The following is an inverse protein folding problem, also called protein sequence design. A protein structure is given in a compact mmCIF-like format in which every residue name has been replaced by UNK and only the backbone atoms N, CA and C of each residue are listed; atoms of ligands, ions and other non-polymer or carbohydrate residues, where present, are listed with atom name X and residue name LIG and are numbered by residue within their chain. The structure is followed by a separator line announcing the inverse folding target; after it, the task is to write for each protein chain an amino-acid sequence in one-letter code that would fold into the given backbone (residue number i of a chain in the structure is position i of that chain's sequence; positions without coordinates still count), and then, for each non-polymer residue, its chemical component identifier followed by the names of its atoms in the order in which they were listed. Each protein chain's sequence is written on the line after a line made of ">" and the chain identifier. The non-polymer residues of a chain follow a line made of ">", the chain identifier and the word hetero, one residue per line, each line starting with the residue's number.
data_IF_364171642314
#
_entry.id   IF_364171642314
#
_cell.length_a   1.000
_cell.length_b   1.000
_cell.length_c   1.000
_cell.angle_alpha   90.00
_cell.angle_beta   90.00
_cell.angle_gamma   90.00
#
_symmetry.space_group_name_H-M   'P 1'
#
loop_
_entity.id
_entity.type
_entity.pdbx_description
1 polymer ?
#
# COMPACT_ATOMS: atom_id res chain seq x y z
N UNK A 1 -23.86 4.10 11.47
CA UNK A 1 -22.94 2.98 11.38
C UNK A 1 -22.82 1.90 12.65
N UNK A 2 -23.14 2.23 13.49
CA UNK A 2 -22.85 1.05 14.47
C UNK A 2 -24.16 -0.11 14.23
N UNK A 3 -25.31 0.38 13.82
CA UNK A 3 -26.63 -0.69 13.78
C UNK A 3 -26.03 -1.87 12.51
N UNK A 4 -24.63 -1.18 11.86
CA UNK A 4 -24.84 -2.04 10.66
C UNK A 4 -23.78 -3.45 10.86
N UNK A 5 -22.78 -2.76 12.28
CA UNK A 5 -21.71 -3.75 12.61
C UNK A 5 -22.45 -5.30 13.86
N UNK A 6 -23.41 -4.55 14.35
CA UNK A 6 -24.23 -5.70 15.44
C UNK A 6 -24.67 -6.31 14.72
N UNK A 7 -25.64 -6.09 13.45
CA UNK A 7 -26.46 -7.15 12.63
C UNK A 7 -25.51 -8.15 11.93
N UNK A 8 -24.04 -8.09 11.80
CA UNK A 8 -23.03 -9.05 11.61
C UNK A 8 -22.71 -9.91 13.06
N UNK A 9 -23.15 -9.07 14.16
CA UNK A 9 -22.45 -10.23 15.00
C UNK A 9 -23.63 -11.19 15.42
N UNK A 10 -24.84 -11.40 15.05
CA UNK A 10 -26.36 -11.75 15.22
C UNK A 10 -25.39 -13.25 14.20
N UNK A 11 -25.77 -14.66 15.30
CA UNK A 11 -25.53 -15.77 15.02
C UNK A 11 -24.27 -16.01 14.78
N UNK A 12 -23.29 -15.65 15.56
CA UNK A 12 -22.11 -15.72 15.52
C UNK A 12 -21.30 -16.78 16.63
N UNK A 13 -20.26 -17.64 16.55
CA UNK A 13 -19.54 -18.42 16.93
C UNK A 13 -18.75 -17.70 18.56
N UNK A 14 -19.12 -17.34 19.40
CA UNK A 14 -18.64 -16.47 20.40
C UNK A 14 -18.33 -17.72 21.34
N UNK A 15 -17.09 -17.31 21.79
CA UNK A 15 -16.14 -18.09 23.65
C UNK A 15 -15.38 -16.73 23.95
N UNK A 16 -15.57 -17.10 25.10
CA UNK A 16 -14.30 -16.49 26.15
C UNK A 16 -13.39 -17.03 27.07
N UNK A 17 -12.98 -16.16 27.34
CA UNK A 17 -11.30 -16.48 28.23
C UNK A 17 -10.01 -16.86 26.99
N UNK A 18 -9.05 -16.24 27.55
CA UNK A 18 -7.84 -16.45 26.63
C UNK A 18 -7.57 -17.22 26.27
N UNK A 19 -7.23 -18.37 26.62
CA UNK A 19 -6.51 -19.87 26.00
C UNK A 19 -7.96 -19.96 24.82
N UNK A 20 -8.85 -20.37 25.20
CA UNK A 20 -10.49 -20.47 24.21
C UNK A 20 -10.06 -19.40 22.96
N UNK A 21 -9.92 -18.04 23.00
CA UNK A 21 -10.00 -17.38 22.36
C UNK A 21 -8.90 -17.23 21.28
N UNK A 22 -7.69 -17.64 22.05
CA UNK A 22 -6.37 -18.05 21.43
C UNK A 22 -6.22 -18.90 20.69
N UNK A 23 -6.90 -20.31 20.98
CA UNK A 23 -7.24 -21.34 19.95
C UNK A 23 -7.58 -21.22 18.74
N UNK A 24 -9.10 -20.33 19.05
CA UNK A 24 -10.32 -20.18 17.93
C UNK A 24 -9.07 -19.16 16.83
N UNK A 25 -8.93 -18.10 17.68
CA UNK A 25 -7.83 -17.40 16.50
C UNK A 25 -7.05 -18.27 15.30
N UNK A 26 -6.22 -18.57 16.20
CA UNK A 26 -5.16 -19.96 15.75
C UNK A 26 -5.95 -20.67 14.37
N UNK A 27 -6.44 -21.51 15.20
CA UNK A 27 -7.66 -22.41 13.91
C UNK A 27 -8.31 -21.65 12.70
N UNK A 28 -9.37 -20.49 13.31
CA UNK A 28 -9.33 -19.16 12.21
C UNK A 28 -8.32 -19.30 11.26
N UNK A 29 -6.69 -18.84 11.51
CA UNK A 29 -6.48 -18.04 10.59
C UNK A 29 -5.87 -19.51 9.89
N UNK A 30 -5.09 -20.50 10.20
CA UNK A 30 -4.65 -21.60 10.02
C UNK A 30 -5.86 -21.99 8.72
N UNK A 31 -7.43 -22.26 9.24
CA UNK A 31 -8.42 -22.83 8.36
C UNK A 31 -8.69 -21.66 7.03
N UNK A 32 -8.14 -20.49 7.08
CA UNK A 32 -8.49 -19.11 6.01
C UNK A 32 -7.00 -19.58 5.60
N UNK A 33 -5.68 -20.08 5.83
CA UNK A 33 -4.65 -20.28 5.31
C UNK A 33 -3.34 -19.31 5.14
N UNK A 34 -4.05 -18.06 6.30
CA UNK A 34 -2.54 -17.36 7.04
C UNK A 34 -1.75 -17.65 7.83
N UNK A 35 -0.79 -16.67 8.39
CA UNK A 35 0.67 -17.27 9.72
C UNK A 35 -0.47 -17.25 10.79
N UNK A 36 0.03 -18.75 11.30
CA UNK A 36 -0.70 -18.42 12.76
C UNK A 36 -0.46 -17.44 13.30
N UNK A 37 0.45 -16.92 13.48
CA UNK A 37 0.96 -15.86 14.41
C UNK A 37 0.63 -14.60 14.08
N UNK A 38 0.02 -13.82 13.21
CA UNK A 38 0.00 -12.72 12.62
C UNK A 38 -1.18 -12.31 13.49
N UNK A 39 -1.74 -12.26 14.59
CA UNK A 39 -2.76 -12.07 15.36
C UNK A 39 -2.56 -12.19 17.06
N UNK A 40 -0.85 -11.68 17.20
CA UNK A 40 -0.41 -12.42 18.97
C UNK A 40 -1.05 -11.55 19.54
N UNK A 41 -2.04 -11.30 19.94
CA UNK A 41 -2.92 -11.10 20.89
C UNK A 41 -2.96 -11.69 22.14
N UNK A 42 -3.02 -11.25 23.21
CA UNK A 42 -2.66 -11.80 24.59
C UNK A 42 -3.88 -11.24 25.69
N UNK A 43 -4.45 -12.18 26.85
CA UNK A 43 -5.88 -11.54 27.24
C UNK A 43 -6.52 -11.22 26.77
N UNK A 44 -7.05 -12.40 25.46
CA UNK A 44 -8.58 -12.07 24.99
C UNK A 44 -9.09 -12.58 25.40
N UNK A 45 -10.27 -11.94 26.36
CA UNK A 45 -11.26 -11.21 26.24
C UNK A 45 -12.50 -12.27 25.77
N UNK A 46 -12.64 -12.12 24.59
CA UNK A 46 -13.86 -12.55 23.75
C UNK A 46 -13.38 -12.56 21.93
N UNK A 47 -13.38 -13.94 21.58
CA UNK A 47 -13.47 -13.82 20.51
C UNK A 47 -14.84 -14.44 19.74
N UNK A 48 -15.10 -13.60 19.21
CA UNK A 48 -16.26 -14.13 17.63
C UNK A 48 -16.24 -14.14 16.52
N UNK A 49 -16.87 -15.00 15.68
CA UNK A 49 -16.72 -15.30 14.28
C UNK A 49 -18.24 -15.63 13.46
N UNK A 50 -18.59 -15.07 13.04
CA UNK A 50 -19.64 -14.91 12.25
C UNK A 50 -19.46 -15.97 10.67
N UNK A 51 -19.71 -17.06 10.41
CA UNK A 51 -19.23 -17.76 9.55
C UNK A 51 -19.89 -17.07 8.52
N UNK A 52 -21.38 -16.99 8.40
CA UNK A 52 -22.38 -16.78 7.48
C UNK A 52 -22.16 -15.42 6.45
N UNK A 53 -21.46 -14.38 7.74
CA UNK A 53 -20.78 -12.60 7.40
C UNK A 53 -19.65 -12.64 6.95
N UNK A 54 -18.84 -13.76 7.07
CA UNK A 54 -17.64 -13.56 7.39
C UNK A 54 -16.72 -12.30 8.51
N UNK A 55 -17.90 -12.46 9.57
CA UNK A 55 -17.33 -11.23 10.40
C UNK A 55 -17.10 -11.85 11.51
N UNK A 56 -15.86 -11.06 11.51
CA UNK A 56 -15.16 -11.67 13.03
C UNK A 56 -14.69 -10.58 13.91
N UNK A 57 -14.45 -10.92 15.01
CA UNK A 57 -13.98 -9.55 16.23
C UNK A 57 -13.27 -10.51 17.42
N UNK A 58 -12.08 -9.47 18.01
CA UNK A 58 -11.26 -9.97 19.55
C UNK A 58 -11.37 -9.21 19.90
N UNK A 59 -11.67 -9.30 21.91
CA UNK A 59 -11.95 -8.42 22.60
C UNK A 59 -10.23 -8.33 23.42
N UNK A 60 -9.68 -7.68 23.49
CA UNK A 60 -8.42 -8.11 24.76
C UNK A 60 -8.91 -7.20 25.79
N UNK A 61 -8.07 -7.00 27.37
CA UNK A 61 -8.26 -6.96 28.39
C UNK A 61 -8.30 -5.68 28.38
N UNK A 62 -6.90 -5.42 27.56
CA UNK A 62 -5.66 -3.94 27.50
C UNK A 62 -6.32 -3.26 26.55
N UNK A 63 -6.82 -1.48 26.55
CA UNK A 63 -7.30 -0.73 25.96
C UNK A 63 -6.54 -0.57 24.59
N UNK A 64 -4.73 -1.09 24.84
CA UNK A 64 -3.80 -0.91 23.69
C UNK A 64 -2.99 -1.73 23.86
N UNK A 65 -2.17 -2.76 22.80
CA UNK A 65 -0.88 -3.59 23.24
C UNK A 65 -0.32 -3.12 22.15
N UNK A 66 0.93 -2.73 22.10
CA UNK A 66 1.96 -2.78 20.90
C UNK A 66 2.55 -3.83 20.93
N UNK A 67 3.05 -4.73 19.71
CA UNK A 67 3.63 -5.96 19.50
C UNK A 67 4.82 -5.18 18.46
N UNK A 68 6.10 -6.17 18.64
CA UNK A 68 6.82 -5.91 17.35
C UNK A 68 7.41 -7.10 17.18
N UNK A 69 7.68 -7.66 15.64
CA UNK A 69 7.25 -8.83 14.81
C UNK A 69 9.15 -8.38 14.82
N UNK A 70 9.78 -9.47 15.33
CA UNK A 70 11.11 -8.88 15.07
C UNK A 70 11.81 -9.28 13.96
N UNK A 71 11.78 -10.49 13.16
CA UNK A 71 12.20 -10.86 11.97
C UNK A 71 11.70 -9.55 10.71
N UNK A 72 10.97 -8.91 10.87
CA UNK A 72 10.66 -7.61 10.21
C UNK A 72 11.04 -6.42 10.91
N UNK A 73 11.26 -5.81 11.91
CA UNK A 73 11.68 -5.17 12.77
C UNK A 73 10.25 -4.29 12.46
N UNK A 74 9.13 -4.77 12.55
CA UNK A 74 7.76 -3.33 12.44
C UNK A 74 7.11 -3.76 13.47
N UNK A 75 6.84 -2.18 14.20
CA UNK A 75 5.69 -2.40 15.61
C UNK A 75 4.30 -2.09 15.13
N UNK A 76 3.79 -2.64 15.42
CA UNK A 76 1.81 -2.68 15.78
C UNK A 76 1.30 -2.99 16.73
N UNK A 77 0.09 -1.99 16.49
CA UNK A 77 -0.42 -1.88 17.77
C UNK A 77 -2.05 -2.23 17.44
N UNK A 78 -2.48 -2.98 18.32
CA UNK A 78 -3.94 -3.26 18.96
C UNK A 78 -4.77 -2.78 19.59
N UNK A 79 -5.67 -1.96 19.39
CA UNK A 79 -6.91 -1.41 20.10
C UNK A 79 -7.60 -2.40 20.69
N UNK A 80 -8.31 -2.49 22.11
CA UNK A 80 -8.81 -2.67 22.76
C UNK A 80 -10.23 -3.90 21.87
N UNK A 81 -10.80 -3.35 20.76
CA UNK A 81 -11.47 -4.75 19.89
C UNK A 81 -10.64 -4.34 18.52
N UNK A 82 -10.35 -5.60 17.84
CA UNK A 82 -9.89 -5.56 16.24
C UNK A 82 -11.03 -6.41 15.78
N UNK A 83 -11.50 -5.81 14.79
CA UNK A 83 -12.61 -6.58 14.08
C UNK A 83 -11.99 -6.80 12.37
N UNK A 84 -12.68 -7.87 11.58
CA UNK A 84 -12.43 -7.74 10.24
C UNK A 84 -13.44 -8.88 9.34
N UNK A 85 -13.92 -8.54 8.52
CA UNK A 85 -14.13 -9.54 7.36
C UNK A 85 -13.03 -10.80 6.66
N UNK A 86 -13.69 -11.76 6.84
CA UNK A 86 -12.68 -12.97 6.67
C UNK A 86 -13.13 -13.64 5.19
N UNK A 87 -11.89 -14.06 4.59
CA UNK A 87 -11.98 -14.26 3.09
C UNK A 87 -10.84 -15.37 3.21
N UNK A 88 -10.98 -16.31 2.00
CA UNK A 88 -9.77 -17.49 2.06
C UNK A 88 -8.45 -16.59 2.11
N UNK A 89 -7.48 -16.90 2.15
CA UNK A 89 -5.98 -15.81 2.54
C UNK A 89 -6.43 -14.61 2.61
N UNK A 90 -7.48 -13.93 3.16
CA UNK A 90 -7.21 -12.51 3.31
C UNK A 90 -8.61 -12.15 4.54
N UNK A 91 -7.70 -11.55 5.32
CA UNK A 91 -8.94 -10.56 6.19
C UNK A 91 -8.70 -8.99 5.57
N UNK A 92 -10.09 -8.53 5.15
CA UNK A 92 -10.66 -7.26 4.77
C UNK A 92 -11.53 -6.28 5.78
N UNK A 93 -11.33 -4.81 5.78
CA UNK A 93 -11.60 -4.11 6.41
C UNK A 93 -11.48 -3.83 8.17
N UNK A 94 -10.25 -4.13 7.77
CA UNK A 94 -9.48 -4.59 9.89
C UNK A 94 -9.99 -2.79 10.29
N UNK A 95 -10.44 -2.94 11.39
CA UNK A 95 -10.23 -2.27 12.39
C UNK A 95 -9.42 -2.38 13.64
N UNK A 96 -9.26 -1.61 14.33
CA UNK A 96 -8.27 -1.83 15.78
C UNK A 96 -6.99 -1.90 15.39
N UNK A 97 -6.35 -2.39 14.05
CA UNK A 97 -5.01 -2.57 13.73
C UNK A 97 -4.20 -1.35 13.31
N UNK A 98 -3.29 -0.81 13.61
CA UNK A 98 -2.26 -0.17 13.15
C UNK A 98 -1.07 -0.47 13.05
N UNK A 99 0.07 0.21 12.06
CA UNK A 99 1.41 -0.22 12.20
C UNK A 99 2.27 1.31 12.13
N UNK A 100 3.28 1.03 12.77
CA UNK A 100 4.12 2.16 13.26
C UNK A 100 4.90 2.54 11.53
N UNK A 101 4.99 3.65 10.43
CA UNK A 101 6.08 3.54 9.46
C UNK A 101 5.94 5.05 9.87
N UNK A 102 7.35 5.70 9.51
CA UNK A 102 7.85 6.97 9.31
C UNK A 102 7.72 7.69 10.40
N UNK A 103 7.18 7.06 11.34
CA UNK A 103 6.79 7.62 12.90
C UNK A 103 5.46 7.90 13.05
N UNK A 104 4.60 7.38 11.95
CA UNK A 104 3.39 7.61 12.26
C UNK A 104 2.47 6.11 12.43
N UNK A 105 1.40 6.11 13.34
CA UNK A 105 0.67 5.23 13.44
C UNK A 105 -0.25 5.21 12.09
N UNK A 106 0.07 4.30 11.21
CA UNK A 106 -0.97 4.20 10.00
C UNK A 106 -2.35 3.17 10.22
N UNK A 107 -3.34 3.38 10.10
CA UNK A 107 -4.60 2.03 10.26
C UNK A 107 -4.14 0.73 9.03
N UNK A 108 -4.19 -0.49 9.52
CA UNK A 108 -3.99 -1.36 8.64
C UNK A 108 -5.61 -2.09 8.68
N UNK A 109 -6.08 -2.02 7.13
CA UNK A 109 -7.38 -2.38 6.55
C UNK A 109 -7.09 -3.63 5.89
N UNK A 110 -6.36 -4.12 5.31
CA UNK A 110 -6.28 -5.47 4.31
C UNK A 110 -4.98 -5.80 4.40
N UNK A 111 -5.32 -7.19 5.22
CA UNK A 111 -3.83 -8.17 4.75
C UNK A 111 -4.14 -9.51 3.64
N UNK A 112 -3.40 -9.95 3.66
CA UNK A 112 -3.37 -11.22 2.25
C UNK A 112 -2.43 -11.59 1.87
N UNK A 113 -2.84 -13.22 1.78
CA UNK A 113 -1.34 -13.85 0.56
C UNK A 113 -2.05 -13.79 -0.46
N UNK A 114 -1.40 -12.84 -1.55
CA UNK A 114 -1.85 -13.16 -2.86
C UNK A 114 -1.46 -15.13 -3.68
N UNK A 115 -2.21 -15.35 -4.44
CA UNK A 115 -1.62 -16.62 -4.98
C UNK A 115 -0.81 -16.65 -6.19
N UNK A 116 -0.19 -15.09 -6.04
CA UNK A 116 1.09 -15.51 -6.60
C UNK A 116 2.09 -15.26 -5.88
N UNK A 117 2.24 -15.36 -4.74
CA UNK A 117 3.60 -15.26 -4.16
C UNK A 117 2.95 -15.75 -2.26
N UNK A 118 1.89 -17.05 -2.33
CA UNK A 118 1.64 -17.56 -1.00
C UNK A 118 2.61 -18.02 -0.05
N UNK A 119 4.10 -17.70 -0.30
CA UNK A 119 5.04 -17.29 0.88
C UNK A 119 4.59 -15.75 1.95
N UNK A 120 3.96 -15.40 1.00
CA UNK A 120 3.90 -13.81 1.49
C UNK A 120 2.91 -12.80 2.00
N UNK A 121 2.79 -12.31 3.10
CA UNK A 121 1.90 -12.14 3.16
C UNK A 121 1.75 -10.15 3.32
N UNK A 122 0.69 -9.81 2.67
CA UNK A 122 0.35 -8.61 2.16
C UNK A 122 -0.45 -7.63 3.05
N UNK A 123 0.51 -6.43 3.46
CA UNK A 123 -0.67 -5.49 4.77
C UNK A 123 -0.79 -4.52 3.27
N UNK A 124 -2.18 -3.83 3.51
CA UNK A 124 -2.09 -2.42 3.17
C UNK A 124 -2.73 -1.72 4.09
N UNK A 125 -2.31 -0.69 4.19
CA UNK A 125 -2.90 0.56 5.08
C UNK A 125 -4.14 1.35 4.66
N UNK A 126 -5.12 2.09 5.12
CA UNK A 126 -6.06 2.77 5.05
C UNK A 126 -5.80 3.94 4.08
N UNK A 127 -4.42 4.32 4.23
CA UNK A 127 -3.45 5.29 3.65
C UNK A 127 -3.13 4.79 2.00
N UNK A 128 -3.16 3.11 1.53
CA UNK A 128 -3.26 3.10 0.32
C UNK A 128 -1.38 2.22 -0.03
N UNK A 129 -0.60 2.39 1.37
CA UNK A 129 0.46 1.71 1.23
C UNK A 129 0.65 0.56 1.46
N UNK A 130 1.15 -0.70 1.08
CA UNK A 130 1.59 -2.40 1.05
C UNK A 130 2.83 -2.45 1.08
N UNK A 131 2.99 -3.13 2.30
CA UNK A 131 4.49 -3.67 2.08
C UNK A 131 3.85 -4.99 2.61
N UNK A 132 4.87 -6.32 1.56
CA UNK A 132 4.99 -7.76 1.40
C UNK A 132 6.13 -8.35 2.44
N UNK A 133 5.67 -8.94 3.47
CA UNK A 133 6.83 -10.01 4.21
C UNK A 133 6.74 -11.36 4.07
N UNK A 134 7.67 -12.28 4.47
CA UNK A 134 7.61 -13.11 4.11
C UNK A 134 6.52 -14.01 5.07
N UNK A 135 5.62 -14.82 4.92
CA UNK A 135 4.94 -15.59 5.72
C UNK A 135 5.40 -16.42 6.85
N UNK A 136 6.62 -16.38 7.02
CA UNK A 136 7.35 -17.44 8.43
C UNK A 136 7.60 -16.31 9.18
N UNK A 137 7.73 -15.02 8.98
CA UNK A 137 7.40 -13.77 10.00
C UNK A 137 6.61 -13.70 10.85
N UNK A 138 5.66 -14.78 10.50
CA UNK A 138 4.03 -14.14 11.40
C UNK A 138 3.94 -15.62 11.55
N UNK A 139 4.65 -16.93 11.94
CA UNK A 139 4.57 -17.95 12.31
C UNK A 139 4.35 -17.87 13.92
N UNK A 140 3.82 -18.88 14.60
CA UNK A 140 3.62 -19.01 15.82
C UNK A 140 4.85 -19.40 16.92
N UNK A 141 5.50 -18.63 17.11
CA UNK A 141 6.76 -18.73 18.19
C UNK A 141 7.39 -17.53 18.91
N UNK A 142 7.40 -16.53 18.34
CA UNK A 142 8.00 -15.38 18.85
C UNK A 142 7.38 -14.24 20.16
N UNK A 143 6.81 -15.34 20.87
CA UNK A 143 7.06 -14.96 22.30
C UNK A 143 7.61 -15.11 23.19
N UNK A 144 8.58 -14.55 23.37
CA UNK A 144 9.64 -14.15 24.26
C UNK A 144 10.13 -15.58 25.52
N UNK A 145 11.45 -16.38 25.12
CA UNK A 145 12.19 -15.94 26.25
C UNK A 145 13.03 -17.22 25.01
N UNK A 146 14.82 -16.40 25.40
CA UNK A 146 15.84 -17.27 24.30
C UNK A 146 16.22 -18.54 24.82
N UNK A 147 16.00 -19.47 23.69
CA UNK A 147 17.57 -20.57 23.56
C UNK A 147 18.01 -20.67 21.83
N UNK A 148 18.94 -20.00 21.73
CA UNK A 148 19.63 -19.91 20.05
C UNK A 148 19.92 -21.71 19.42
N UNK A 149 19.41 -22.28 18.52
CA UNK A 149 20.24 -23.40 18.04
C UNK A 149 20.43 -23.04 16.46
N UNK A 150 20.96 -23.05 16.14
CA UNK A 150 21.38 -22.77 14.94
C UNK A 150 21.36 -24.22 13.76
N UNK A 151 20.82 -24.46 12.60
CA UNK A 151 19.97 -25.38 12.06
C UNK A 151 20.10 -24.89 10.17
N UNK A 152 21.55 -25.73 9.69
CA UNK A 152 21.68 -25.91 8.34
C UNK A 152 20.55 -25.48 7.34
N UNK A 153 21.22 -24.40 6.14
CA UNK A 153 20.71 -23.85 5.01
C UNK A 153 20.26 -25.02 4.17
N UNK A 154 19.41 -25.60 3.69
CA UNK A 154 19.11 -26.34 2.30
C UNK A 154 18.35 -25.47 2.01
N UNK A 155 19.11 -25.13 0.78
CA UNK A 155 18.66 -23.89 -0.26
C UNK A 155 17.73 -24.98 -1.61
N UNK A 156 16.33 -24.72 -1.68
CA UNK A 156 15.10 -24.94 -2.50
C UNK A 156 15.63 -24.50 -3.50
N UNK A 157 15.40 -25.71 -4.51
CA UNK A 157 15.69 -25.44 -5.96
C UNK A 157 14.86 -23.83 -6.68
N UNK A 158 15.69 -22.99 -7.37
CA UNK A 158 15.76 -22.32 -8.26
C UNK A 158 14.98 -22.65 -9.58
N UNK A 159 13.63 -21.87 -9.40
CA UNK A 159 12.64 -22.14 -10.10
C UNK A 159 12.39 -20.71 -10.87
N UNK A 160 12.33 -20.50 -12.17
CA UNK A 160 12.21 -19.28 -12.96
C UNK A 160 10.71 -18.70 -11.90
N UNK A 161 10.74 -16.80 -11.32
CA UNK A 161 9.80 -16.73 -10.85
C UNK A 161 9.85 -15.15 -11.09
N UNK A 162 9.08 -14.59 -12.54
CA UNK A 162 9.27 -13.31 -12.83
C UNK A 162 8.75 -12.72 -11.89
N UNK A 163 9.51 -11.60 -10.88
CA UNK A 163 9.24 -11.06 -9.78
C UNK A 163 8.68 -9.92 -10.27
N UNK A 164 8.04 -8.97 -9.27
CA UNK A 164 6.79 -7.72 -9.37
C UNK A 164 7.74 -6.86 -10.07
N UNK A 165 9.32 -6.62 -10.21
CA UNK A 165 10.36 -5.93 -11.55
C UNK A 165 9.68 -6.48 -12.85
N UNK A 166 9.77 -7.89 -12.90
CA UNK A 166 9.39 -8.07 -14.21
C UNK A 166 8.03 -8.33 -15.02
N UNK A 167 7.54 -7.93 -13.60
CA UNK A 167 5.67 -7.46 -13.95
C UNK A 167 5.75 -6.30 -14.72
N UNK A 168 6.21 -5.10 -13.88
CA UNK A 168 6.69 -3.68 -14.70
C UNK A 168 7.31 -3.81 -16.11
N UNK A 169 8.14 -4.73 -16.39
CA UNK A 169 9.19 -5.07 -16.74
C UNK A 169 7.91 -5.07 -18.78
N UNK A 170 7.01 -6.24 -17.85
CA UNK A 170 6.24 -6.92 -19.38
C UNK A 170 5.61 -5.61 -20.16
N UNK A 171 5.23 -4.41 -18.96
CA UNK A 171 4.24 -3.53 -19.63
C UNK A 171 5.45 -2.54 -20.36
N UNK A 172 6.85 -2.69 -20.21
CA UNK A 172 7.66 -2.00 -21.40
C UNK A 172 7.82 -2.64 -22.37
N UNK A 173 7.32 -3.96 -22.97
CA UNK A 173 7.10 -4.41 -24.29
C UNK A 173 6.24 -3.78 -25.14
N UNK A 174 6.92 -3.43 -26.49
CA UNK A 174 6.03 -2.81 -26.91
C UNK A 174 6.35 -1.06 -26.99
N UNK A 175 6.93 -0.72 -25.98
CA UNK A 175 6.34 0.47 -25.62
C UNK A 175 7.30 1.36 -26.94
N UNK A 176 6.45 2.80 -26.55
CA UNK A 176 7.65 4.13 -27.95
C UNK A 176 8.44 4.66 -26.94
N UNK A 177 9.99 4.23 -27.52
CA UNK A 177 10.77 4.62 -26.05
C UNK A 177 11.74 6.23 -26.82
N UNK A 178 11.79 7.01 -26.38
CA UNK A 178 12.87 7.83 -26.72
C UNK A 178 13.82 8.90 -25.74
N UNK A 179 14.88 8.65 -26.30
CA UNK A 179 15.92 9.16 -25.10
C UNK A 179 16.75 10.51 -25.32
N UNK A 180 16.96 11.49 -24.70
CA UNK A 180 17.54 12.46 -24.47
C UNK A 180 16.43 13.67 -23.66
N UNK A 181 16.79 14.58 -22.92
CA UNK A 181 15.89 15.37 -22.56
C UNK A 181 15.00 16.17 -23.04
N UNK A 182 15.45 16.69 -24.12
CA UNK A 182 14.58 17.71 -25.02
C UNK A 182 13.34 16.84 -25.54
N UNK A 183 13.43 15.82 -26.13
CA UNK A 183 12.78 15.18 -26.66
C UNK A 183 11.83 14.00 -25.72
N UNK A 184 12.37 13.96 -24.50
CA UNK A 184 11.71 13.13 -23.53
C UNK A 184 10.43 14.12 -22.97
N UNK A 185 11.32 15.17 -22.38
CA UNK A 185 9.90 16.12 -22.13
C UNK A 185 8.99 16.74 -23.41
N UNK A 186 9.01 17.06 -24.63
CA UNK A 186 8.38 17.19 -25.29
C UNK A 186 7.15 15.87 -25.25
N UNK A 187 7.86 14.58 -25.71
CA UNK A 187 7.30 13.56 -25.49
C UNK A 187 6.03 13.49 -24.30
N UNK A 188 6.61 13.82 -23.25
CA UNK A 188 5.82 13.87 -21.76
C UNK A 188 4.60 15.09 -22.00
N UNK A 189 5.33 15.71 -22.32
CA UNK A 189 4.08 16.68 -22.53
C UNK A 189 3.15 16.89 -23.56
N UNK A 190 3.25 15.70 -24.55
CA UNK A 190 2.33 15.90 -25.71
C UNK A 190 1.66 14.50 -25.22
N UNK A 191 2.11 14.00 -24.13
CA UNK A 191 1.06 12.63 -23.70
C UNK A 191 0.26 13.15 -22.75
N UNK A 192 0.69 13.97 -21.55
CA UNK A 192 0.00 14.93 -21.18
C UNK A 192 -1.16 15.66 -21.66
N UNK A 193 -1.23 16.34 -22.35
CA UNK A 193 -2.09 17.19 -23.27
C UNK A 193 -3.40 16.09 -24.21
N UNK A 194 -2.63 15.09 -24.65
CA UNK A 194 -3.56 13.51 -25.37
C UNK A 194 -4.68 13.16 -24.03
N UNK A 195 -4.19 13.04 -23.28
CA UNK A 195 -4.66 12.88 -21.78
C UNK A 195 -5.66 13.92 -21.50
N UNK A 196 -5.41 15.10 -21.56
CA UNK A 196 -6.32 16.68 -20.71
C UNK A 196 -5.74 16.93 -19.08
N UNK A 197 -4.53 16.21 -19.33
CA UNK A 197 -3.62 16.96 -18.26
C UNK A 197 -2.84 18.36 -18.58
N UNK A 198 -2.62 18.87 -17.16
CA UNK A 198 -2.06 20.26 -17.79
C UNK A 198 -0.15 19.74 -18.14
N UNK A 199 0.10 20.32 -19.13
CA UNK A 199 1.54 20.23 -19.64
C UNK A 199 2.70 20.16 -18.44
N UNK A 200 2.51 20.79 -17.28
CA UNK A 200 3.46 20.98 -16.67
C UNK A 200 3.45 19.85 -15.49
N UNK A 201 2.59 19.21 -15.25
CA UNK A 201 2.70 18.33 -14.02
C UNK A 201 3.61 17.97 -13.38
N UNK A 202 4.84 17.47 -14.54
CA UNK A 202 6.00 16.45 -14.46
C UNK A 202 6.95 17.64 -14.65
N UNK A 203 7.27 18.62 -14.03
CA UNK A 203 8.65 19.09 -14.38
C UNK A 203 9.86 18.79 -14.35
N UNK A 204 10.12 17.60 -14.89
CA UNK A 204 11.29 16.55 -14.48
C UNK A 204 12.43 17.29 -15.59
N UNK A 205 13.66 17.28 -15.51
CA UNK A 205 14.75 17.99 -15.84
C UNK A 205 15.94 16.27 -15.53
N UNK A 206 16.59 16.81 -17.09
CA UNK A 206 17.81 15.81 -17.18
C UNK A 206 17.21 14.54 -17.75
N UNK A 207 15.94 14.59 -18.10
CA UNK A 207 15.36 13.13 -18.06
C UNK A 207 15.78 12.50 -19.73
N UNK A 208 16.45 11.15 -19.12
CA UNK A 208 17.13 10.25 -20.14
C UNK A 208 16.39 9.36 -20.91
N UNK A 209 15.45 8.49 -20.75
CA UNK A 209 14.71 8.02 -20.99
C UNK A 209 13.22 8.51 -20.50
N UNK A 210 12.13 8.21 -22.09
CA UNK A 210 10.38 8.34 -21.54
C UNK A 210 10.33 7.40 -22.44
N UNK A 211 9.26 6.81 -21.72
CA UNK A 211 8.66 5.08 -22.76
C UNK A 211 7.59 5.54 -22.46
N UNK A 212 6.53 5.22 -23.57
CA UNK A 212 5.32 4.91 -23.53
C UNK A 212 4.45 3.57 -24.12
N UNK A 213 3.81 2.93 -23.33
CA UNK A 213 3.17 1.82 -24.16
C UNK A 213 1.56 1.98 -24.32
N UNK A 214 0.95 2.37 -25.53
CA UNK A 214 -0.26 2.43 -25.83
C UNK A 214 -0.86 1.69 -25.71
N UNK A 215 -0.78 0.18 -25.63
CA UNK A 215 -1.39 -1.06 -25.40
C UNK A 215 -2.13 -1.24 -24.24
N UNK A 216 -1.24 -1.13 -23.35
CA UNK A 216 -1.25 -1.13 -21.67
C UNK A 216 -1.46 -0.07 -20.72
N UNK A 217 -1.15 1.46 -21.33
CA UNK A 217 -1.26 2.48 -20.86
C UNK A 217 -0.05 2.66 -20.11
N UNK A 218 0.71 1.85 -19.90
CA UNK A 218 1.81 2.17 -18.80
C UNK A 218 2.57 3.15 -19.65
N UNK A 219 3.41 4.30 -18.57
CA UNK A 219 4.05 5.13 -19.04
C UNK A 219 5.45 5.40 -18.14
N UNK A 220 6.71 5.35 -18.01
CA UNK A 220 7.82 6.03 -17.33
C UNK A 220 8.43 7.20 -17.80
N UNK A 221 8.82 7.47 -17.11
CA UNK A 221 9.97 8.58 -16.88
C UNK A 221 11.49 8.51 -16.14
N UNK A 222 12.56 8.18 -16.77
CA UNK A 222 14.08 8.38 -15.78
C UNK A 222 14.60 10.05 -16.30
N UNK A 223 15.28 10.40 -14.71
CA UNK A 223 15.84 11.17 -15.10
C UNK A 223 17.34 10.88 -14.43
N UNK A 224 19.01 11.87 -14.92
CA UNK A 224 19.76 11.81 -14.70
C UNK A 224 20.36 11.63 -13.06
N UNK A 225 19.99 12.63 -12.39
CA UNK A 225 19.40 12.90 -10.97
C UNK A 225 19.22 11.71 -9.95
N UNK A 226 19.69 11.45 -9.30
CA UNK A 226 19.23 10.83 -7.99
C UNK A 226 17.83 11.17 -7.68
N UNK A 227 17.69 12.35 -7.24
CA UNK A 227 16.26 12.50 -6.57
C UNK A 227 16.54 14.49 -6.86
N UNK A 228 14.85 14.92 -7.39
CA UNK A 228 15.02 15.73 -8.28
C UNK A 228 13.50 16.70 -6.95
N UNK A 229 13.93 18.14 -6.20
CA UNK A 229 12.84 18.49 -6.00
C UNK A 229 12.35 19.85 -6.92
N UNK A 230 11.03 19.77 -6.79
CA UNK A 230 10.27 20.85 -7.33
C UNK A 230 9.45 21.85 -6.20
N UNK A 231 8.91 22.98 -6.71
CA UNK A 231 7.85 23.63 -5.38
C UNK A 231 7.04 24.16 -6.74
N UNK A 232 5.97 24.27 -6.88
CA UNK A 232 4.88 24.66 -7.18
C UNK A 232 4.28 25.94 -6.40
N UNK A 233 5.01 27.19 -7.34
CA UNK A 233 4.89 28.35 -6.38
C UNK A 233 3.18 28.89 -6.21
N UNK A 234 3.02 28.69 -6.90
CA UNK A 234 1.32 29.08 -7.22
C UNK A 234 0.64 28.35 -5.73
N UNK A 235 0.70 27.34 -5.52
CA UNK A 235 -0.01 26.05 -4.74
C UNK A 235 1.02 25.98 -3.27
N UNK A 236 2.51 27.05 -3.27
CA UNK A 236 3.55 26.38 -2.41
C UNK A 236 3.68 25.30 -1.57
N UNK A 237 3.85 24.44 -2.77
CA UNK A 237 3.57 22.59 -2.42
C UNK A 237 4.81 22.21 -3.38
N UNK A 238 6.10 21.60 -2.33
CA UNK A 238 7.14 21.26 -2.84
C UNK A 238 6.55 19.63 -2.81
N UNK A 239 7.58 19.03 -3.91
CA UNK A 239 6.85 17.92 -4.22
C UNK A 239 8.32 17.12 -4.81
N UNK A 240 8.88 15.81 -4.45
CA UNK A 240 10.09 15.04 -5.29
C UNK A 240 9.83 14.17 -5.94
N UNK A 241 10.84 13.95 -7.16
CA UNK A 241 10.69 12.88 -8.04
C UNK A 241 12.43 12.06 -7.92
N UNK A 242 11.93 10.76 -7.84
CA UNK A 242 12.43 9.15 -8.00
C UNK A 242 13.62 9.58 -9.48
N UNK A 243 14.47 8.92 -9.14
CA UNK A 243 15.45 8.57 -10.27
C UNK A 243 14.46 8.04 -11.45
N UNK A 244 13.20 7.16 -11.23
CA UNK A 244 12.21 6.75 -12.26
C UNK A 244 11.10 6.77 -11.93
N UNK A 245 9.83 7.53 -12.62
CA UNK A 245 8.65 8.07 -12.21
C UNK A 245 8.03 7.02 -13.23
N UNK A 246 6.97 6.23 -12.54
CA UNK A 246 5.83 5.63 -13.69
C UNK A 246 4.60 5.77 -13.07
N UNK A 247 3.57 5.19 -14.52
CA UNK A 247 2.39 5.44 -13.82
C UNK A 247 1.48 4.61 -14.90
N UNK A 248 0.01 4.07 -14.60
CA UNK A 248 -0.95 3.92 -15.50
C UNK A 248 -1.61 5.00 -16.09
N UNK A 249 -1.82 5.25 -17.25
CA UNK A 249 -2.91 6.36 -17.96
C UNK A 249 -4.09 6.11 -18.45
N UNK A 250 -5.13 7.01 -17.97
CA UNK A 250 -6.12 7.03 -18.78
C UNK A 250 -6.71 8.52 -19.21
N UNK A 251 -7.73 8.34 -19.62
CA UNK A 251 -8.47 10.12 -20.23
C UNK A 251 -8.64 11.01 -18.91
N UNK A 252 -8.21 12.18 -18.58
CA UNK A 252 -7.75 12.94 -17.44
C UNK A 252 -6.93 12.69 -15.96
N UNK A 253 -6.78 11.68 -16.53
CA UNK A 253 -5.95 10.74 -14.92
C UNK A 253 -4.76 9.99 -15.19
N UNK A 254 -3.28 9.89 -14.12
CA UNK A 254 -2.85 9.21 -14.44
C UNK A 254 -2.74 8.34 -12.44
N UNK A 255 -2.74 6.80 -12.31
CA UNK A 255 -2.81 6.07 -11.71
C UNK A 255 -1.89 5.01 -11.41
N UNK A 256 -1.91 4.69 -9.92
CA UNK A 256 -0.63 3.37 -9.63
C UNK A 256 0.58 4.68 -9.64
N UNK A 257 1.22 5.77 -9.26
CA UNK A 257 1.65 6.69 -9.70
C UNK A 257 2.91 6.27 -9.16
N UNK A 258 4.37 6.21 -9.06
CA UNK A 258 5.75 5.58 -8.15
C UNK A 258 6.52 6.76 -8.78
N UNK A 259 7.38 6.73 -7.13
CA UNK A 259 8.33 7.79 -7.81
C UNK A 259 8.20 9.33 -7.51
N UNK A 260 7.13 9.39 -7.20
CA UNK A 260 6.40 11.27 -7.11
C UNK A 260 6.42 11.13 -5.48
N UNK A 261 6.76 11.50 -4.59
CA UNK A 261 6.21 12.20 -3.37
C UNK A 261 5.87 13.82 -3.18
N UNK A 262 4.77 14.28 -2.47
CA UNK A 262 4.83 15.57 -1.81
C UNK A 262 4.64 15.60 -0.57
N UNK A 263 5.28 16.90 -0.30
CA UNK A 263 5.35 17.53 1.54
C UNK A 263 4.62 18.13 2.27
N UNK A 264 3.78 17.20 2.58
CA UNK A 264 2.73 17.99 3.73
C UNK A 264 2.75 17.24 4.86
N UNK A 265 2.42 18.24 5.65
CA UNK A 265 2.97 18.41 7.31
C UNK A 265 4.28 17.49 8.00
N UNK A 266 4.90 18.71 6.97
CA UNK A 266 6.29 18.24 7.52
C UNK A 266 6.98 16.51 6.84
N UNK A 267 6.32 15.66 6.07
CA UNK A 267 5.85 14.44 5.94
C UNK A 267 6.21 14.45 4.35
N UNK A 268 6.95 13.40 3.61
CA UNK A 268 7.22 13.12 2.24
C UNK A 268 6.07 11.49 2.12
N UNK A 269 4.89 12.34 1.12
CA UNK A 269 4.17 11.42 1.01
C UNK A 269 3.99 11.15 -0.45
N UNK A 270 3.98 9.41 -0.19
CA UNK A 270 4.02 9.22 -2.20
C UNK A 270 2.27 9.59 -2.85
N UNK A 271 2.75 10.36 -3.76
CA UNK A 271 1.32 10.70 -4.34
C UNK A 271 1.39 9.20 -5.87
N UNK A 272 -0.27 8.75 -5.80
CA UNK A 272 -0.54 7.36 -6.24
C UNK A 272 -1.11 7.71 -7.29
N UNK A 273 -1.90 9.12 -7.32
CA UNK A 273 -3.07 8.86 -8.58
C UNK A 273 -3.52 10.83 -8.36
N UNK A 274 -3.51 10.95 -9.92
CA UNK A 274 -3.75 12.21 -10.32
C UNK A 274 -4.61 12.15 -11.03
N UNK A 275 -5.96 13.13 -11.06
CA UNK A 275 -7.24 13.85 -11.73
C UNK A 275 -7.84 14.62 -12.25
N UNK A 276 -8.04 14.89 -13.22
CA UNK A 276 -9.01 15.90 -13.80
C UNK A 276 -10.70 15.26 -13.16
N UNK A 277 -11.37 15.45 -12.11
CA UNK A 277 -12.55 15.17 -12.16
C UNK A 277 -14.08 16.01 -13.23
N UNK A 278 -14.67 15.13 -13.87
CA UNK A 278 -15.74 15.68 -14.97
C UNK A 278 -16.34 17.22 -14.22
N UNK A 279 -16.68 16.67 -13.33
CA UNK A 279 -16.74 17.80 -12.36
C UNK A 279 -16.85 18.95 -12.04
N UNK A 280 -15.32 18.91 -12.42
CA UNK A 280 -14.48 20.28 -11.97
C UNK A 280 -13.36 20.13 -12.98
N UNK A 281 -13.20 20.50 -14.57
CA UNK A 281 -12.61 20.43 -15.42
C UNK A 281 -10.86 21.52 -15.47
N UNK A 282 -11.28 22.42 -14.06
CA UNK A 282 -10.35 23.13 -13.79
C UNK A 282 -9.65 22.89 -12.98
N UNK A 283 -9.78 21.66 -12.21
CA UNK A 283 -8.78 21.05 -11.19
C UNK A 283 -8.07 19.91 -11.06
N UNK A 284 -7.14 19.89 -10.46
CA UNK A 284 -6.02 18.73 -10.69
C UNK A 284 -6.20 18.19 -9.28
N UNK A 285 -6.87 17.15 -9.08
CA UNK A 285 -6.73 16.59 -8.07
C UNK A 285 -6.03 15.69 -7.51
N UNK A 286 -5.19 15.71 -6.74
CA UNK A 286 -3.66 14.53 -6.28
C UNK A 286 -4.12 13.77 -4.93
N UNK A 287 -4.46 12.57 -4.99
CA UNK A 287 -4.51 11.64 -3.99
C UNK A 287 -3.00 11.16 -3.53
N UNK A 288 -2.64 10.76 -2.43
CA UNK A 288 -1.70 10.06 -1.80
C UNK A 288 -1.87 8.74 -1.60
N UNK A 289 -1.13 8.19 -1.30
CA UNK A 289 -0.81 6.86 -0.77
C UNK A 289 -0.91 6.84 1.11
N UNK A 290 -1.46 7.65 1.24
CA UNK A 290 -2.58 8.09 2.57
C UNK A 290 -3.78 8.73 2.58
N UNK A 291 -4.24 7.94 1.01
CA UNK A 291 -5.73 8.60 1.07
C UNK A 291 -6.11 10.26 1.35
N UNK A 292 -5.27 10.88 1.75
CA UNK A 292 -5.49 12.31 1.74
C UNK A 292 -5.47 12.77 0.24
N UNK A 293 -6.03 13.46 -0.10
CA UNK A 293 -6.72 14.30 -1.16
C UNK A 293 -7.15 15.75 -1.16
N UNK A 294 -5.83 16.16 -2.41
CA UNK A 294 -6.05 18.28 -2.77
C UNK A 294 -6.42 18.47 -3.66
N UNK A 295 -6.80 19.17 -4.06
CA UNK A 295 -7.83 19.56 -5.63
C UNK A 295 -6.51 21.15 -5.47
N UNK A 296 -6.10 21.48 -6.98
CA UNK A 296 -5.63 22.68 -7.11
C UNK A 296 -5.75 23.16 -8.07
N UNK A 297 -6.24 24.79 -9.04
CA UNK A 297 -6.36 24.65 -10.10
C UNK A 297 -5.40 24.73 -11.17
N UNK A 298 -6.11 23.92 -12.25
CA UNK A 298 -5.02 23.57 -13.28
C UNK A 298 -3.91 24.20 -14.13
N UNK A 299 -4.31 25.85 -13.67
CA UNK A 299 -3.29 26.86 -14.11
C UNK A 299 -2.25 26.68 -13.10
N UNK A 300 -1.84 26.11 -12.43
CA UNK A 300 -0.78 25.91 -11.22
C UNK A 300 -0.10 24.85 -12.00
N UNK A 301 0.03 23.80 -12.65
CA UNK A 301 0.76 23.39 -13.23
C UNK A 301 0.92 23.40 -14.52
N UNK A 302 0.92 24.64 -15.47
CA UNK A 302 0.87 25.36 -16.52
C UNK A 302 2.28 24.96 -17.17
N UNK A 303 2.61 25.35 -18.71
CA UNK A 303 3.98 25.09 -19.12
C UNK A 303 5.05 26.54 -18.41
N UNK A 304 6.08 26.79 -17.84
CA UNK A 304 6.66 27.85 -17.27
C UNK A 304 6.36 28.37 -15.95
N UNK A 305 5.57 27.27 -14.87
CA UNK A 305 5.29 27.43 -13.68
C UNK A 305 7.56 27.22 -13.55
N UNK A 306 8.09 27.55 -13.26
CA UNK A 306 9.69 27.69 -12.55
C UNK A 306 10.03 28.72 -11.46
#
# INVERSE_FOLDING_TARGET
>A
MATQIESHRTGAEVVKGDAICSKKTIELLEEIGLPKGLLPLEDIQEFGYNRATGFMWLVQGKKKVEHTFKKIKQTVSYAAEVTAFVEKGKLRKITGVKTKELMLWLSVVEVYIADATPEKVTFKTGTGLSDSFDATAFALGDSSHQHTTEAHRVKPPRRNYKSMASQIESHRTGAEVVKGDAICKKKSMELLEELGLPKGLLPMEDIQEFGYNRDTGFMWLVQGKKKVEHTFKKIKQTVSYAVEVTAFVEKGKLRKITGVKTKELMLWLSVVEVYIADTTPDKVTFKTGTGLSDSFDATAFALGEI
#
